data_IF_832651260153
#
_entry.id   IF_832651260153
#
_cell.length_a   1.000
_cell.length_b   1.000
_cell.length_c   1.000
_cell.angle_alpha   90.00
_cell.angle_beta   90.00
_cell.angle_gamma   90.00
#
_symmetry.space_group_name_H-M   'P 1'
#
loop_
_entity.id
_entity.type
_entity.pdbx_description
1 polymer ?
#
# COMPACT_ATOMS: atom_id res chain seq x y z
N UNK A 1 13.41 3.04 28.97
CA UNK A 1 12.54 3.62 27.74
C UNK A 1 13.13 4.45 26.81
N UNK A 2 12.91 4.11 25.44
CA UNK A 2 14.08 4.60 24.32
C UNK A 2 13.00 5.52 24.15
N UNK A 3 13.33 7.12 24.19
CA UNK A 3 12.36 8.34 23.76
C UNK A 3 12.39 7.96 22.37
N UNK A 4 11.76 7.62 21.92
CA UNK A 4 11.08 8.09 20.35
C UNK A 4 11.06 9.12 19.62
N UNK A 5 11.78 9.54 19.16
CA UNK A 5 11.74 11.00 18.33
C UNK A 5 10.12 11.34 18.77
N UNK A 6 9.13 12.41 19.06
CA UNK A 6 8.08 12.48 18.83
C UNK A 6 7.20 12.75 17.39
N UNK A 7 8.71 13.68 16.89
CA UNK A 7 8.24 14.44 15.12
C UNK A 7 8.70 13.12 13.88
N UNK A 8 9.50 11.90 14.94
CA UNK A 8 9.24 10.44 13.60
C UNK A 8 8.46 9.84 14.07
N UNK A 9 7.20 9.84 15.23
CA UNK A 9 6.29 9.17 15.05
C UNK A 9 5.16 9.78 14.63
N UNK A 10 4.95 11.35 14.24
CA UNK A 10 4.27 11.98 14.18
C UNK A 10 4.04 11.84 12.00
N UNK A 11 4.89 11.77 11.83
CA UNK A 11 5.99 11.95 10.78
C UNK A 11 5.45 10.41 9.94
N UNK A 12 5.64 9.36 10.59
CA UNK A 12 5.49 7.78 10.51
C UNK A 12 3.72 7.15 9.92
N UNK A 13 3.07 8.55 11.14
CA UNK A 13 1.42 8.55 11.28
C UNK A 13 1.01 9.14 9.99
N UNK A 14 1.79 10.23 9.62
CA UNK A 14 1.26 11.34 8.38
C UNK A 14 2.09 9.65 7.08
N UNK A 15 2.90 8.97 7.18
CA UNK A 15 3.06 8.58 5.67
C UNK A 15 2.27 6.79 5.49
N UNK A 16 1.69 6.21 6.96
CA UNK A 16 1.25 5.47 7.04
C UNK A 16 -0.22 5.52 6.27
N UNK A 17 -0.90 6.96 6.50
CA UNK A 17 -1.94 7.33 5.71
C UNK A 17 -2.35 7.46 4.55
N UNK A 18 -1.02 8.86 3.95
CA UNK A 18 -0.61 8.53 2.94
C UNK A 18 -0.39 7.28 1.95
N UNK A 19 0.43 6.54 2.48
CA UNK A 19 1.05 5.43 1.90
C UNK A 19 -0.50 4.09 1.80
N UNK A 20 -1.36 4.06 3.11
CA UNK A 20 -2.47 3.76 2.68
C UNK A 20 -3.67 3.98 0.98
N UNK A 21 -3.48 5.86 1.52
CA UNK A 21 -4.74 5.74 0.25
C UNK A 21 -4.25 5.80 -0.92
N UNK A 22 -2.51 5.80 -1.43
CA UNK A 22 -1.80 5.79 -2.13
C UNK A 22 -1.87 3.96 -2.74
N UNK A 23 -2.30 3.34 -1.95
CA UNK A 23 -2.37 2.00 -2.37
C UNK A 23 -3.58 1.33 -2.89
N UNK A 24 -4.66 2.31 -2.08
CA UNK A 24 -5.73 2.24 -2.48
C UNK A 24 -6.00 2.95 -3.66
N UNK A 25 -5.63 3.90 -3.99
CA UNK A 25 -5.42 4.41 -5.46
C UNK A 25 -5.53 3.80 -6.41
N UNK A 26 -3.74 3.38 -6.32
CA UNK A 26 -3.02 2.26 -6.63
C UNK A 26 -3.82 1.34 -7.50
N UNK A 27 -4.31 0.22 -6.47
CA UNK A 27 -5.22 -1.12 -6.86
C UNK A 27 -6.30 -1.12 -7.26
N UNK A 28 -7.34 0.44 -7.07
CA UNK A 28 -8.47 0.66 -7.90
C UNK A 28 -7.68 0.83 -9.34
N UNK A 29 -6.89 1.48 -9.60
CA UNK A 29 -6.29 1.57 -11.04
C UNK A 29 -5.87 0.44 -11.50
N UNK A 30 -5.48 -0.45 -11.18
CA UNK A 30 -4.66 -2.10 -11.38
C UNK A 30 -6.15 -2.84 -11.78
N UNK A 31 -7.39 -2.96 -11.13
CA UNK A 31 -8.31 -3.53 -11.12
C UNK A 31 -9.31 -3.16 -11.89
N UNK A 32 -9.28 -1.77 -12.48
CA UNK A 32 -9.90 -1.11 -13.28
C UNK A 32 -9.21 -1.78 -14.70
N UNK A 33 -7.85 -1.77 -14.78
CA UNK A 33 -6.80 -1.99 -16.03
C UNK A 33 -7.13 -3.82 -16.47
N UNK A 34 -7.28 -4.23 -15.21
CA UNK A 34 -7.57 -5.84 -15.30
C UNK A 34 -8.67 -6.17 -16.13
N UNK A 35 -9.95 -5.15 -15.31
CA UNK A 35 -11.26 -5.58 -15.49
C UNK A 35 -11.50 -5.50 -17.40
N UNK A 36 -11.07 -4.08 -17.65
CA UNK A 36 -10.83 -3.90 -19.06
C UNK A 36 -10.41 -4.92 -20.24
N UNK A 37 -8.85 -5.85 -20.08
CA UNK A 37 -8.44 -6.70 -20.57
C UNK A 37 -9.66 -8.05 -20.32
N UNK A 38 -9.76 -8.59 -18.94
CA UNK A 38 -10.61 -9.84 -19.27
C UNK A 38 -11.96 -9.49 -18.91
N UNK A 39 -13.14 -9.73 -19.68
CA UNK A 39 -14.49 -9.53 -20.38
C UNK A 39 -15.26 -10.61 -19.86
N UNK A 40 -14.72 -12.39 -19.84
CA UNK A 40 -15.08 -13.55 -19.07
C UNK A 40 -15.82 -13.21 -17.94
N UNK A 41 -16.67 -13.95 -17.32
CA UNK A 41 -17.56 -14.05 -16.17
C UNK A 41 -16.43 -14.34 -14.83
N UNK A 42 -15.30 -15.85 -15.84
CA UNK A 42 -14.64 -16.48 -14.65
C UNK A 42 -13.39 -15.16 -14.23
N UNK A 43 -12.87 -14.45 -15.20
CA UNK A 43 -11.75 -13.96 -14.51
C UNK A 43 -12.61 -12.40 -13.97
N UNK A 44 -13.41 -12.35 -14.15
CA UNK A 44 -14.09 -11.18 -13.09
C UNK A 44 -14.00 -11.78 -11.84
N UNK A 45 -14.36 -12.55 -11.59
CA UNK A 45 -14.03 -13.57 -10.20
C UNK A 45 -12.69 -13.37 -9.13
N UNK A 46 -11.92 -12.75 -10.58
CA UNK A 46 -10.44 -12.83 -9.55
C UNK A 46 -10.14 -11.48 -9.02
N UNK A 47 -11.76 -10.59 -9.87
CA UNK A 47 -11.05 -8.85 -9.38
C UNK A 47 -10.30 -8.77 -7.84
N UNK A 48 -11.43 -9.33 -6.53
CA UNK A 48 -11.00 -8.97 -5.48
C UNK A 48 -9.76 -9.04 -5.60
N UNK A 49 -8.95 -10.19 -5.75
CA UNK A 49 -7.67 -11.34 -5.13
C UNK A 49 -7.06 -10.16 -6.38
N UNK A 50 -6.91 -9.90 -7.14
CA UNK A 50 -6.10 -9.10 -7.92
C UNK A 50 -6.24 -7.50 -6.87
N UNK A 51 -7.05 -6.67 -6.56
CA UNK A 51 -7.54 -5.85 -5.79
C UNK A 51 -6.11 -5.72 -4.39
N UNK A 52 -7.06 -7.06 -3.29
CA UNK A 52 -6.19 -7.12 -2.27
C UNK A 52 -4.42 -7.73 -2.63
N UNK A 53 -3.96 -8.44 -3.61
CA UNK A 53 -2.25 -8.35 -4.22
C UNK A 53 -1.93 -7.21 -4.25
N UNK A 54 -2.95 -6.25 -5.21
CA UNK A 54 -1.98 -5.18 -5.57
C UNK A 54 -1.77 -4.22 -4.15
N UNK A 55 -3.08 -4.00 -3.80
CA UNK A 55 -2.48 -3.26 -2.46
C UNK A 55 -1.97 -3.00 -1.30
N UNK A 56 -1.83 -4.82 -0.77
CA UNK A 56 -0.82 -5.23 -0.27
C UNK A 56 0.54 -5.06 -0.67
N UNK A 57 1.14 -5.44 -2.06
CA UNK A 57 1.74 -5.48 -2.37
C UNK A 57 2.68 -3.91 -1.85
N UNK A 58 2.31 -2.88 -2.93
CA UNK A 58 2.37 -1.65 -2.84
C UNK A 58 2.13 -0.99 -1.36
N UNK A 59 1.43 -1.32 -0.39
CA UNK A 59 1.18 -1.06 0.96
C UNK A 59 2.85 -1.47 1.70
N UNK A 60 2.51 -3.08 1.14
CA UNK A 60 3.62 -3.75 2.11
C UNK A 60 5.05 -3.22 1.72
N UNK A 61 5.19 -2.94 0.27
CA UNK A 61 6.38 -1.92 -0.11
C UNK A 61 6.99 -0.85 0.46
N UNK A 62 5.79 0.28 0.78
CA UNK A 62 5.98 1.37 1.28
C UNK A 62 5.80 1.02 2.69
N UNK A 63 5.85 0.56 3.57
CA UNK A 63 5.91 0.09 4.84
C UNK A 63 7.01 0.01 5.01
N UNK A 64 7.62 -1.10 4.11
CA UNK A 64 9.19 -1.74 4.16
C UNK A 64 9.85 -0.46 4.11
N UNK A 65 9.74 0.39 3.19
CA UNK A 65 10.43 1.30 2.87
C UNK A 65 10.22 2.71 3.84
N UNK A 66 9.26 2.57 4.87
CA UNK A 66 9.49 3.43 6.28
C UNK A 66 10.13 2.44 7.12
N UNK A 67 10.03 1.48 7.19
CA UNK A 67 10.98 0.81 7.74
C UNK A 67 12.31 1.01 8.16
N UNK A 68 12.87 0.91 6.71
CA UNK A 68 14.62 1.46 6.56
C UNK A 68 15.04 3.09 6.45
N UNK A 69 13.89 3.93 6.10
CA UNK A 69 14.17 5.24 6.40
C UNK A 69 14.17 5.07 8.00
N UNK A 70 13.40 4.68 8.87
CA UNK A 70 13.09 4.58 10.72
C UNK A 70 14.69 4.17 10.85
N UNK A 71 15.13 3.11 10.46
CA UNK A 71 16.24 2.28 10.73
C UNK A 71 17.20 3.32 10.53
N UNK A 72 17.62 3.50 9.24
CA UNK A 72 18.82 4.87 8.65
C UNK A 72 18.89 5.51 9.64
N UNK A 73 17.62 6.27 10.35
CA UNK A 73 17.76 7.42 10.61
C UNK A 73 18.04 7.53 12.81
N UNK A 74 18.42 6.36 13.37
CA UNK A 74 18.82 5.75 14.55
C UNK A 74 20.20 5.91 14.43
#
# INVERSE_FOLDING_TARGET
>A
MVIVNPWITLLSFVYFIVAGFGAFVFSRYIVERYLDSFKSKFFKSLEPVVGVFSFSSFFGGALTLLYYLLTMSQ
#
